data_IF_803159945344
#
_entry.id   IF_803159945344
#
_cell.length_a   1.000
_cell.length_b   1.000
_cell.length_c   1.000
_cell.angle_alpha   90.00
_cell.angle_beta   90.00
_cell.angle_gamma   90.00
#
_symmetry.space_group_name_H-M   'P 1'
#
loop_
_entity.id
_entity.type
_entity.pdbx_description
1 polymer ?
#
# COMPACT_ATOMS: atom_id res chain seq x y z
N UNK A 1 6.64 13.15 -2.64
CA UNK A 1 6.86 13.58 -1.30
C UNK A 1 6.17 14.83 -1.27
N UNK A 2 4.90 14.47 -0.54
CA UNK A 2 4.59 15.68 -0.13
C UNK A 2 3.82 15.62 1.68
N UNK A 3 4.65 17.18 2.08
CA UNK A 3 4.54 17.33 3.39
C UNK A 3 2.88 17.32 3.75
N UNK A 4 2.67 16.52 4.70
CA UNK A 4 1.36 16.33 5.52
C UNK A 4 1.49 17.05 7.01
N UNK A 5 0.34 17.87 7.69
CA UNK A 5 0.23 18.47 9.40
C UNK A 5 1.18 17.18 10.32
N UNK A 6 1.82 17.91 11.13
CA UNK A 6 2.20 17.16 12.63
C UNK A 6 3.58 16.77 11.92
N UNK A 7 4.59 16.84 10.79
CA UNK A 7 5.44 16.49 10.16
C UNK A 7 5.34 14.96 9.99
N UNK A 8 4.39 14.84 9.23
CA UNK A 8 3.68 13.25 8.63
C UNK A 8 4.35 13.95 7.16
N UNK A 9 4.64 12.71 6.82
CA UNK A 9 4.84 12.98 4.85
C UNK A 9 4.05 11.68 3.85
N UNK A 10 3.60 11.95 2.88
CA UNK A 10 3.27 11.18 2.17
C UNK A 10 4.22 10.68 0.65
N UNK A 11 4.42 9.33 0.55
CA UNK A 11 5.47 9.39 -0.85
C UNK A 11 4.46 8.02 -1.26
N UNK A 12 4.63 8.93 -2.11
CA UNK A 12 4.02 8.04 -4.35
C UNK A 12 5.14 7.79 -4.79
N UNK A 13 5.44 6.40 -5.51
CA UNK A 13 6.01 5.81 -6.13
C UNK A 13 4.85 5.07 -7.12
N UNK A 14 4.53 5.44 -8.54
CA UNK A 14 4.15 4.77 -8.85
C UNK A 14 4.86 5.15 -10.71
N UNK A 15 4.68 3.58 -11.55
CA UNK A 15 5.17 3.59 -12.86
C UNK A 15 4.15 3.20 -13.71
N UNK A 16 4.28 3.08 -14.71
CA UNK A 16 3.12 2.16 -16.15
C UNK A 16 3.97 1.00 -16.23
N UNK A 17 3.42 0.25 -16.10
CA UNK A 17 3.90 -1.03 -16.81
C UNK A 17 2.62 -1.68 -18.19
N UNK A 18 2.93 -3.09 -18.74
CA UNK A 18 2.37 -3.30 -19.36
C UNK A 18 1.43 -4.31 -18.23
N UNK A 19 -0.11 -4.24 -18.55
CA UNK A 19 -1.03 -5.25 -17.97
C UNK A 19 -0.78 -6.38 -18.20
N UNK A 20 -1.21 -6.89 -16.69
CA UNK A 20 -0.54 -8.83 -17.00
C UNK A 20 -1.59 -9.44 -16.05
N UNK A 21 -1.82 -10.37 -16.15
CA UNK A 21 -3.10 -11.04 -14.75
C UNK A 21 -2.97 -10.62 -13.69
N UNK A 22 -1.62 -10.28 -13.26
CA UNK A 22 -1.33 -9.88 -11.91
C UNK A 22 -1.47 -8.71 -11.37
N UNK A 23 -1.07 -7.57 -12.37
CA UNK A 23 -1.33 -6.47 -12.38
C UNK A 23 -2.27 -6.09 -13.32
N UNK A 24 -3.80 -6.49 -13.26
CA UNK A 24 -4.58 -5.70 -14.59
C UNK A 24 -4.49 -4.42 -15.05
N UNK A 25 -4.51 -3.31 -14.07
CA UNK A 25 -4.15 -2.00 -14.41
C UNK A 25 -3.36 -1.18 -15.13
N UNK A 26 -1.71 -2.39 -15.37
CA UNK A 26 -0.98 -1.70 -16.13
C UNK A 26 0.09 -0.66 -14.85
N UNK A 27 -0.19 -0.77 -13.49
CA UNK A 27 0.02 0.32 -12.26
C UNK A 27 0.96 -0.41 -11.32
N UNK A 28 2.30 -0.31 -11.39
CA UNK A 28 2.77 -1.16 -10.18
C UNK A 28 3.29 0.87 -8.95
N UNK A 29 2.70 0.68 -8.22
CA UNK A 29 3.06 1.67 -6.78
C UNK A 29 3.32 0.77 -5.84
N UNK A 30 3.44 1.87 -4.46
CA UNK A 30 4.08 1.87 -3.39
C UNK A 30 3.47 3.28 -2.99
N UNK A 31 2.68 3.81 -1.99
CA UNK A 31 1.90 4.57 -1.86
C UNK A 31 1.76 4.35 -0.09
N UNK A 32 3.03 5.16 0.72
CA UNK A 32 3.25 5.09 2.29
C UNK A 32 3.12 6.74 3.15
N UNK A 33 2.61 6.48 3.74
CA UNK A 33 2.71 7.67 5.19
C UNK A 33 3.66 7.18 5.80
N UNK A 34 4.60 8.54 6.01
CA UNK A 34 5.71 8.19 7.50
C UNK A 34 5.14 9.38 8.49
N UNK A 35 5.65 9.09 9.65
CA UNK A 35 5.55 10.09 10.58
C UNK A 35 6.85 10.68 10.58
N UNK A 36 7.15 11.71 12.16
CA UNK A 36 8.23 12.57 12.11
C UNK A 36 9.66 11.64 11.85
N UNK A 37 9.38 10.73 12.92
CA UNK A 37 10.49 9.61 13.06
C UNK A 37 11.07 8.75 12.27
N UNK A 38 10.42 9.04 10.73
CA UNK A 38 10.74 8.30 9.87
C UNK A 38 9.73 6.67 9.00
N UNK A 39 9.06 6.50 10.60
CA UNK A 39 8.48 5.54 10.93
C UNK A 39 7.20 5.14 9.86
N UNK A 40 6.88 4.13 9.10
CA UNK A 40 6.10 3.84 8.04
C UNK A 40 4.79 3.82 8.82
N UNK A 41 3.50 4.52 8.60
CA UNK A 41 2.49 4.28 9.84
C UNK A 41 1.73 3.29 8.65
N UNK A 42 1.61 3.86 7.43
CA UNK A 42 0.56 3.24 6.73
C UNK A 42 1.39 2.88 5.24
N UNK A 43 0.78 2.28 4.58
CA UNK A 43 0.79 1.85 3.09
C UNK A 43 0.58 0.91 2.07
N UNK A 44 0.33 0.88 0.97
CA UNK A 44 -0.46 0.92 -0.21
C UNK A 44 0.75 0.57 -1.36
N UNK A 45 1.01 -0.99 -1.69
CA UNK A 45 2.31 -1.61 -2.53
C UNK A 45 1.45 -2.49 -3.30
N UNK A 46 1.94 -2.95 -4.51
CA UNK A 46 1.89 -4.11 -5.23
C UNK A 46 3.01 -4.51 -6.06
N UNK A 47 4.26 -4.04 -5.77
CA UNK A 47 5.04 -4.03 -5.69
C UNK A 47 6.34 -5.75 -5.15
N UNK A 48 5.76 -6.18 -3.98
CA UNK A 48 5.95 -7.69 -3.41
C UNK A 48 5.24 -8.29 -3.53
N UNK A 49 5.72 -9.88 -3.91
CA UNK A 49 4.96 -11.37 -4.13
C UNK A 49 5.11 -11.67 -2.33
N UNK A 50 4.23 -11.62 -1.83
CA UNK A 50 4.15 -12.21 -0.73
C UNK A 50 4.86 -13.75 -0.52
N UNK A 51 5.78 -14.08 -0.24
CA UNK A 51 6.69 -15.68 -0.02
C UNK A 51 5.37 -15.97 0.62
N UNK A 52 5.26 -17.10 0.50
CA UNK A 52 3.62 -18.32 1.55
C UNK A 52 5.01 -18.23 2.19
N UNK A 53 4.77 -18.94 3.87
CA UNK A 53 5.20 -19.05 4.73
C UNK A 53 5.63 -20.38 4.72
N UNK A 54 6.80 -21.18 4.42
CA UNK A 54 7.25 -22.19 4.07
C UNK A 54 6.70 -23.69 3.82
N UNK A 55 6.14 -24.60 3.37
CA UNK A 55 6.06 -25.62 3.33
C UNK A 55 5.72 -26.80 2.21
N UNK A 56 4.97 -25.59 0.98
CA UNK A 56 4.72 -26.42 -0.21
C UNK A 56 5.50 -26.31 -1.48
N UNK A 57 6.36 -27.64 -1.54
CA UNK A 57 7.19 -27.61 -2.82
C UNK A 57 5.60 -28.02 -3.81
N UNK A 58 5.51 -27.20 -4.94
CA UNK A 58 4.29 -27.43 -5.92
C UNK A 58 3.15 -26.32 -5.47
N UNK A 59 3.27 -25.03 -5.02
CA UNK A 59 2.28 -24.05 -4.60
C UNK A 59 2.30 -23.53 -6.04
N UNK A 60 1.37 -23.70 -6.97
CA UNK A 60 1.05 -22.97 -7.80
C UNK A 60 -0.09 -22.06 -7.56
N UNK A 61 0.04 -20.87 -8.11
CA UNK A 61 -0.68 -19.60 -7.74
C UNK A 61 -1.05 -19.31 -6.61
N UNK A 62 -0.89 -18.02 -5.86
CA UNK A 62 -1.17 -17.51 -4.64
C UNK A 62 -1.54 -15.93 -4.46
N UNK A 63 -2.21 -15.49 -5.20
CA UNK A 63 -2.78 -13.85 -5.30
C UNK A 63 -3.07 -13.61 -3.50
N UNK A 64 -3.01 -12.24 -3.61
CA UNK A 64 -3.81 -11.06 -3.92
C UNK A 64 -2.33 -10.08 -3.96
N UNK A 65 -2.12 -9.08 -5.06
CA UNK A 65 -0.63 -7.91 -4.89
C UNK A 65 -0.88 -6.90 -4.04
N UNK A 66 -2.21 -6.41 -4.00
CA UNK A 66 -1.85 -5.25 -3.11
C UNK A 66 -2.82 -5.44 -1.91
N UNK A 67 -1.47 -4.55 -0.92
CA UNK A 67 -2.00 -4.83 0.27
C UNK A 67 -1.88 -3.89 1.39
N UNK A 68 -2.73 -3.29 2.35
CA UNK A 68 -2.45 -2.13 3.01
C UNK A 68 -1.84 -2.70 4.56
N UNK A 69 -0.96 -2.18 5.00
CA UNK A 69 -0.35 -2.07 5.95
C UNK A 69 -1.03 -1.01 7.10
N UNK A 70 -1.67 -1.19 8.00
CA UNK A 70 -2.21 -0.12 9.23
C UNK A 70 -1.06 0.06 9.91
N UNK A 71 0.00 -0.79 10.27
CA UNK A 71 0.95 -1.21 11.50
C UNK A 71 2.69 -1.79 10.51
N UNK A 72 3.99 -1.39 10.99
CA UNK A 72 5.00 -2.11 10.59
C UNK A 72 4.75 -3.73 11.14
N UNK A 73 4.17 -4.29 11.90
CA UNK A 73 3.71 -5.16 12.50
C UNK A 73 2.81 -6.21 11.90
N UNK A 74 1.99 -5.63 10.82
CA UNK A 74 0.90 -5.87 10.43
C UNK A 74 1.32 -6.50 9.11
N UNK A 75 0.60 -8.17 8.80
CA UNK A 75 0.69 -8.87 7.80
C UNK A 75 0.10 -8.62 6.26
N UNK A 76 -0.20 -7.45 6.23
CA UNK A 76 -1.06 -7.25 5.04
C UNK A 76 -2.25 -7.19 4.31
N UNK A 77 -3.17 -6.62 4.19
CA UNK A 77 -4.37 -6.86 3.74
C UNK A 77 -4.68 -6.60 2.69
N UNK A 78 -5.55 -7.94 2.22
CA UNK A 78 -5.63 -7.63 0.33
C UNK A 78 -6.23 -6.77 0.27
N UNK A 79 -5.92 -5.75 -0.50
CA UNK A 79 -6.71 -4.80 -0.96
C UNK A 79 -6.68 -5.02 -2.70
N UNK A 80 -8.18 -4.49 -3.36
CA UNK A 80 -8.83 -4.42 -4.73
C UNK A 80 -9.07 -3.06 -4.83
N UNK A 81 -8.78 -2.39 -6.38
CA UNK A 81 -9.15 -1.47 -6.62
C UNK A 81 -9.52 -1.40 -7.63
N UNK A 82 -11.04 -0.69 -8.64
CA UNK A 82 -11.20 -0.68 -9.62
C UNK A 82 -10.23 0.46 -10.55
N UNK A 83 -9.63 1.15 -10.12
CA UNK A 83 -9.67 2.02 -10.80
C UNK A 83 -8.04 2.78 -9.98
N UNK A 84 -7.17 3.49 -10.75
CA UNK A 84 -6.61 4.57 -9.96
C UNK A 84 -7.00 5.80 -8.99
N UNK A 85 -7.96 5.89 -9.17
CA UNK A 85 -8.81 7.31 -8.55
C UNK A 85 -8.86 6.18 -7.66
N UNK A 86 -9.91 5.37 -7.57
CA UNK A 86 -9.93 4.63 -6.40
C UNK A 86 -8.98 4.44 -5.31
N UNK A 87 -7.70 3.91 -5.70
CA UNK A 87 -6.55 3.68 -5.15
C UNK A 87 -6.30 5.00 -4.30
N UNK A 88 -6.68 6.18 -4.81
CA UNK A 88 -5.80 7.16 -4.45
C UNK A 88 -6.81 7.83 -3.29
N UNK A 89 -7.69 7.80 -3.88
CA UNK A 89 -8.84 8.27 -2.61
C UNK A 89 -8.86 7.63 -1.69
N UNK A 90 -8.71 6.37 -1.50
CA UNK A 90 -9.00 5.25 -0.17
C UNK A 90 -7.54 5.76 0.77
N UNK A 91 -6.15 5.65 -0.43
CA UNK A 91 -5.35 5.82 0.46
C UNK A 91 -5.17 6.93 1.19
N UNK A 92 -5.52 8.56 0.53
CA UNK A 92 -5.90 9.73 1.05
C UNK A 92 -6.77 9.36 2.08
N UNK A 93 -8.11 8.89 1.91
CA UNK A 93 -8.67 8.79 2.82
C UNK A 93 -8.43 8.12 4.17
N UNK A 94 -7.46 7.25 4.20
CA UNK A 94 -6.96 6.96 5.30
C UNK A 94 -5.61 7.64 6.25
N UNK A 95 -4.76 8.37 5.34
CA UNK A 95 -4.10 9.29 5.53
C UNK A 95 -4.94 10.26 6.58
N UNK A 96 -6.13 10.81 6.16
CA UNK A 96 -6.96 12.20 6.85
C UNK A 96 -7.53 11.21 7.85
N UNK A 97 -8.34 9.82 7.86
CA UNK A 97 -8.63 9.49 9.25
C UNK A 97 -6.85 9.46 10.27
N UNK A 98 -6.31 9.17 9.74
CA UNK A 98 -5.06 8.69 11.02
C UNK A 98 -4.64 10.26 11.51
N UNK A 99 -4.43 11.24 10.64
CA UNK A 99 -4.19 12.53 10.55
C UNK A 99 -5.40 13.18 12.14
N UNK A 100 -6.88 13.05 12.03
CA UNK A 100 -7.38 13.09 12.84
C UNK A 100 -7.77 12.73 13.86
N UNK A 101 -6.58 11.09 13.87
CA UNK A 101 -6.96 10.60 14.85
C UNK A 101 -5.38 10.97 16.41
N UNK A 102 -4.47 11.79 15.28
CA UNK A 102 -3.68 12.61 16.34
C UNK A 102 -4.16 13.60 16.65
N UNK A 103 -4.80 14.72 15.76
CA UNK A 103 -5.03 15.92 16.59
C UNK A 103 -6.30 15.57 17.64
N UNK A 104 -5.58 16.01 19.11
CA UNK A 104 -6.64 15.87 19.95
C UNK A 104 -7.03 17.33 20.11
#
# INVERSE_FOLDING_TARGET
MVQQEHGYWVEIHAWRIEPTSVVPHGIRYALTLHEQRGDRVIGYDNAHAVKPPGKYKYAGQVLPYDHKHRHIADKGVPYEFKDAYQLLRDFFADVDRILKEIEP
#
